data_IF_027802536598
#
_entry.id   IF_027802536598
#
_cell.length_a   1.000
_cell.length_b   1.000
_cell.length_c   1.000
_cell.angle_alpha   90.00
_cell.angle_beta   90.00
_cell.angle_gamma   90.00
#
_symmetry.space_group_name_H-M   'P 1'
#
loop_
_entity.id
_entity.type
_entity.pdbx_description
1 polymer ?
#
# COMPACT_ATOMS: atom_id res chain seq x y z
N UNK A 1 -5.67 1.78 -19.34
CA UNK A 1 -5.70 3.41 -18.88
C UNK A 1 -5.06 4.14 -20.03
N UNK A 2 -5.33 5.36 -20.30
CA UNK A 2 -4.48 6.21 -21.29
C UNK A 2 -3.70 7.47 -21.04
N UNK A 3 -2.86 8.03 -20.78
CA UNK A 3 -2.61 9.26 -20.31
C UNK A 3 -2.97 10.10 -20.70
N UNK A 4 -4.04 10.55 -21.18
CA UNK A 4 -4.91 11.82 -21.86
C UNK A 4 -5.69 11.84 -21.38
N UNK A 5 -6.24 13.49 -20.74
CA UNK A 5 -7.40 14.31 -20.32
C UNK A 5 -8.93 13.39 -20.71
N UNK A 6 -9.36 13.10 -21.88
CA UNK A 6 -10.09 12.51 -22.29
C UNK A 6 -10.38 11.10 -22.60
N UNK A 7 -9.69 10.44 -21.27
CA UNK A 7 -9.19 8.88 -21.66
C UNK A 7 -10.53 7.94 -21.37
N UNK A 8 -11.15 7.37 -22.93
CA UNK A 8 -12.45 6.95 -22.52
C UNK A 8 -12.72 5.18 -21.78
N UNK A 9 -11.75 5.23 -20.90
CA UNK A 9 -12.06 3.40 -20.08
C UNK A 9 -13.04 4.15 -18.89
N UNK A 10 -13.47 2.71 -18.32
CA UNK A 10 -15.06 3.19 -17.70
C UNK A 10 -14.35 3.57 -16.50
N UNK A 11 -13.43 3.64 -15.74
CA UNK A 11 -13.39 4.52 -14.09
C UNK A 11 -12.74 5.62 -14.71
N UNK A 12 -12.17 6.12 -15.63
CA UNK A 12 -12.17 7.79 -15.91
C UNK A 12 -13.31 8.07 -16.35
N UNK A 13 -14.23 7.38 -16.81
CA UNK A 13 -15.66 7.75 -16.90
C UNK A 13 -16.22 7.91 -15.43
N UNK A 14 -16.56 7.06 -14.90
CA UNK A 14 -16.58 7.33 -13.74
C UNK A 14 -16.82 8.23 -12.70
N UNK A 15 -14.86 8.26 -12.70
CA UNK A 15 -14.64 9.48 -12.19
C UNK A 15 -14.99 11.03 -12.42
N UNK A 16 -15.04 11.25 -13.93
CA UNK A 16 -15.56 12.31 -14.68
C UNK A 16 -17.54 12.67 -14.03
N UNK A 17 -17.94 11.45 -13.89
CA UNK A 17 -19.55 11.58 -13.91
C UNK A 17 -20.04 11.83 -12.65
N UNK A 18 -19.17 11.81 -11.05
CA UNK A 18 -18.86 12.07 -10.45
C UNK A 18 -17.96 13.78 -9.77
N UNK A 19 -18.01 14.08 -10.98
CA UNK A 19 -17.08 15.97 -11.05
C UNK A 19 -15.76 15.83 -11.07
N UNK A 20 -15.00 14.39 -10.56
CA UNK A 20 -13.36 14.93 -11.20
C UNK A 20 -13.13 15.59 -12.92
N UNK A 21 -12.30 16.69 -12.41
CA UNK A 21 -12.08 17.63 -13.71
C UNK A 21 -10.77 16.64 -14.21
N UNK A 22 -10.02 16.48 -13.61
CA UNK A 22 -9.15 15.41 -14.28
C UNK A 22 -8.18 13.75 -13.45
N UNK A 23 -9.17 12.71 -14.05
CA UNK A 23 -8.51 11.92 -13.21
C UNK A 23 -7.74 11.05 -13.74
N UNK A 24 -6.94 11.68 -14.53
CA UNK A 24 -5.64 10.52 -14.94
C UNK A 24 -4.56 11.68 -13.88
N UNK A 25 -4.60 12.83 -13.54
CA UNK A 25 -3.99 13.52 -12.80
C UNK A 25 -3.98 12.99 -10.91
N UNK A 26 -5.03 12.48 -10.56
CA UNK A 26 -5.26 11.76 -9.42
C UNK A 26 -4.41 10.25 -9.71
N UNK A 27 -4.26 9.51 -10.42
CA UNK A 27 -3.94 8.56 -11.12
C UNK A 27 -1.82 8.42 -11.54
N UNK A 28 -1.76 9.69 -11.72
CA UNK A 28 -0.48 9.75 -11.57
C UNK A 28 0.18 9.87 -10.39
N UNK A 29 -0.57 11.06 -9.40
CA UNK A 29 0.01 11.10 -8.17
C UNK A 29 -0.08 10.01 -7.46
N UNK A 30 -1.56 9.07 -7.04
CA UNK A 30 -1.94 7.58 -6.76
C UNK A 30 -0.37 6.45 -7.08
N UNK A 31 0.40 6.29 -8.56
CA UNK A 31 1.22 5.96 -8.87
C UNK A 31 2.53 6.82 -8.13
N UNK A 32 2.36 8.00 -7.73
CA UNK A 32 4.00 7.92 -7.20
C UNK A 32 3.94 8.03 -5.43
N UNK A 33 2.38 7.69 -5.15
CA UNK A 33 2.76 7.79 -3.63
C UNK A 33 3.14 6.11 -3.50
N UNK A 34 2.41 4.91 -4.12
CA UNK A 34 2.57 3.65 -4.21
C UNK A 34 4.11 3.20 -4.72
N UNK A 35 4.75 4.06 -5.41
CA UNK A 35 6.45 4.05 -5.69
C UNK A 35 7.03 4.35 -4.83
N UNK A 36 6.79 5.00 -3.69
CA UNK A 36 7.15 5.51 -2.51
C UNK A 36 6.91 4.71 -1.24
N UNK A 37 6.21 3.58 -1.26
CA UNK A 37 5.29 2.41 -0.39
C UNK A 37 6.90 1.67 -0.35
N UNK A 38 7.20 1.00 1.09
CA UNK A 38 8.37 0.47 1.04
C UNK A 38 7.47 -1.14 0.92
N UNK A 39 8.10 -2.00 0.26
CA UNK A 39 8.09 -3.29 -0.36
C UNK A 39 7.33 -4.20 0.60
N UNK A 40 7.04 -4.36 1.97
CA UNK A 40 6.46 -4.55 2.88
C UNK A 40 5.31 -3.89 2.57
N UNK A 41 4.47 -3.05 2.32
CA UNK A 41 3.46 -2.33 2.65
C UNK A 41 3.08 -1.81 1.00
N UNK A 42 3.83 -2.20 -0.10
CA UNK A 42 3.11 -2.23 -1.48
C UNK A 42 2.48 -3.32 -1.85
N UNK A 43 1.27 -3.12 -2.25
CA UNK A 43 0.43 -4.24 -2.02
C UNK A 43 0.88 -4.77 -4.15
N UNK A 44 1.32 -3.99 -4.41
CA UNK A 44 1.94 -4.69 -6.08
C UNK A 44 3.06 -5.18 -5.45
N UNK A 45 3.90 -5.85 -4.98
CA UNK A 45 5.42 -6.30 -4.20
C UNK A 45 4.77 -7.85 -4.00
N UNK A 46 5.14 -8.66 -4.72
CA UNK A 46 4.93 -10.51 -4.68
C UNK A 46 6.05 -10.46 -3.27
N UNK A 47 6.68 -10.17 -3.06
CA UNK A 47 7.52 -10.73 -1.82
C UNK A 47 6.63 -10.01 -0.70
N UNK A 48 5.70 -10.75 -0.36
CA UNK A 48 4.85 -10.48 1.01
C UNK A 48 5.16 -11.54 1.99
N UNK A 49 6.76 -11.84 1.42
CA UNK A 49 7.16 -13.43 2.60
C UNK A 49 8.21 -13.77 2.80
N UNK A 50 9.72 -12.16 2.71
CA UNK A 50 10.64 -12.87 3.05
C UNK A 50 11.29 -11.52 3.29
N UNK A 51 10.73 -10.95 4.30
CA UNK A 51 11.91 -9.98 5.34
C UNK A 51 11.56 -10.53 6.44
N UNK A 52 12.52 -11.64 6.91
CA UNK A 52 12.36 -12.27 8.43
C UNK A 52 12.14 -11.40 9.51
N UNK A 53 10.31 -11.33 9.37
CA UNK A 53 10.24 -10.22 10.28
C UNK A 53 9.21 -11.27 12.07
N UNK A 54 9.16 -12.44 11.71
CA UNK A 54 8.70 -13.07 13.05
C UNK A 54 9.66 -14.71 12.55
N UNK A 55 9.83 -15.24 13.69
CA UNK A 55 10.43 -16.29 13.90
C UNK A 55 9.17 -17.20 13.23
N UNK A 56 9.19 -18.57 12.96
CA UNK A 56 7.87 -19.77 12.65
C UNK A 56 7.05 -19.41 14.62
N UNK A 57 7.74 -19.92 15.32
CA UNK A 57 7.70 -19.87 16.85
C UNK A 57 6.44 -19.11 16.84
N UNK A 58 7.16 -17.43 16.56
CA UNK A 58 5.95 -16.02 16.69
C UNK A 58 5.12 -15.50 16.09
N UNK A 59 5.02 -16.41 14.82
CA UNK A 59 4.00 -16.45 14.09
C UNK A 59 2.94 -17.65 14.31
N UNK A 60 2.97 -19.00 14.75
CA UNK A 60 2.56 -19.67 15.35
C UNK A 60 1.97 -18.92 16.50
N UNK A 61 2.46 -18.30 17.49
CA UNK A 61 1.72 -17.54 18.65
C UNK A 61 1.00 -15.74 18.40
N UNK A 62 1.07 -15.64 17.31
CA UNK A 62 0.40 -14.43 16.86
C UNK A 62 -1.42 -15.48 16.12
N UNK A 63 -0.93 -16.45 15.45
CA UNK A 63 -2.06 -17.19 15.23
C UNK A 63 -3.25 -17.17 16.36
N UNK A 64 -2.54 -18.05 17.55
CA UNK A 64 -3.49 -18.53 18.72
C UNK A 64 -3.86 -17.21 19.23
N UNK A 65 -2.92 -15.80 19.30
CA UNK A 65 -3.27 -14.85 20.09
C UNK A 65 -4.48 -13.69 19.23
N UNK A 66 -5.17 -13.93 18.11
CA UNK A 66 -6.03 -13.90 17.45
C UNK A 66 -7.02 -14.46 17.89
N UNK A 67 -7.52 -15.48 18.49
CA UNK A 67 -8.47 -16.71 18.98
C UNK A 67 -8.68 -16.17 20.63
N UNK A 68 -7.11 -15.69 21.26
CA UNK A 68 -7.47 -15.70 23.07
C UNK A 68 -7.14 -14.34 23.16
N UNK A 69 -7.31 -12.99 22.62
CA UNK A 69 -7.28 -11.92 22.87
C UNK A 69 -6.01 -11.77 24.03
N UNK A 70 -4.55 -12.57 22.98
CA UNK A 70 -3.36 -12.12 23.70
C UNK A 70 -2.21 -11.08 22.86
N UNK A 71 -1.69 -10.37 23.56
CA UNK A 71 -0.40 -9.87 22.44
C UNK A 71 0.07 -10.45 21.29
N UNK A 72 0.30 -9.49 20.25
CA UNK A 72 1.05 -9.75 19.28
C UNK A 72 2.04 -9.76 19.17
N UNK A 73 3.18 -10.19 18.78
CA UNK A 73 4.24 -9.88 18.52
C UNK A 73 4.33 -9.02 17.15
N UNK A 74 5.06 -7.79 17.33
CA UNK A 74 5.21 -6.84 15.92
C UNK A 74 6.62 -6.71 15.62
N UNK A 75 6.90 -6.69 14.73
CA UNK A 75 8.38 -6.30 14.03
C UNK A 75 8.42 -4.50 13.29
N UNK A 76 8.50 -4.15 14.08
CA UNK A 76 9.16 -2.59 14.06
C UNK A 76 10.00 -2.16 12.99
N UNK A 77 11.08 -3.39 12.69
CA UNK A 77 11.58 -2.87 11.09
C UNK A 77 11.32 -2.76 10.06
N UNK A 78 11.05 -1.06 9.66
CA UNK A 78 11.05 -0.49 8.51
C UNK A 78 12.39 -0.13 7.84
N UNK A 79 12.86 -0.71 6.83
CA UNK A 79 13.76 0.08 6.17
C UNK A 79 13.17 1.40 5.33
N UNK A 80 12.83 2.78 5.54
CA UNK A 80 12.33 3.81 5.06
C UNK A 80 13.34 3.71 3.61
N UNK A 81 12.61 2.95 2.38
CA UNK A 81 12.49 3.41 1.07
C UNK A 81 12.04 5.13 0.31
N UNK A 82 12.84 5.92 0.42
CA UNK A 82 12.09 6.88 -0.22
C UNK A 82 11.01 7.77 0.56
N UNK A 83 11.63 9.27 0.82
CA UNK A 83 10.77 9.78 1.21
C UNK A 83 9.70 10.67 0.46
N UNK A 84 8.49 10.76 0.38
CA UNK A 84 7.55 12.05 -0.22
C UNK A 84 7.17 12.98 0.54
N UNK A 85 7.81 14.18 0.41
CA UNK A 85 6.81 14.84 1.22
C UNK A 85 5.56 15.47 1.70
N UNK A 86 5.22 15.05 3.04
CA UNK A 86 4.09 15.27 3.52
C UNK A 86 3.36 14.23 3.94
N UNK A 87 3.85 12.86 4.06
CA UNK A 87 3.75 11.56 4.66
C UNK A 87 4.65 11.13 5.38
N UNK A 88 4.16 10.75 6.51
CA UNK A 88 5.10 10.29 7.37
C UNK A 88 4.25 9.16 8.11
N UNK A 89 4.62 7.75 7.62
CA UNK A 89 4.14 6.36 8.22
C UNK A 89 5.11 6.66 9.75
N UNK A 90 4.22 6.95 10.92
CA UNK A 90 5.06 6.39 12.10
C UNK A 90 5.11 5.16 12.46
#
# INVERSE_FOLDING_TARGET
HRQRKNCACRPCREDRAIGCGAPNKCLEEAIKFLNCLHEKWDPRSQVHQTIPELSEEQLNDNCDALEEDKPVFFDPKIHLSKRIDGFRIL
#
